data_IF_480911739114
#
_entry.id   IF_480911739114
#
_cell.length_a   1.000
_cell.length_b   1.000
_cell.length_c   1.000
_cell.angle_alpha   90.00
_cell.angle_beta   90.00
_cell.angle_gamma   90.00
#
_symmetry.space_group_name_H-M   'P 1'
#
loop_
_entity.id
_entity.type
_entity.pdbx_description
1 polymer ?
#
# COMPACT_ATOMS: atom_id res chain seq x y z
N UNK A 1 8.03 -9.31 2.01
CA UNK A 1 8.54 -7.98 1.53
C UNK A 1 7.80 -6.85 1.69
N UNK A 2 8.67 -5.88 2.63
CA UNK A 2 8.04 -4.99 3.12
C UNK A 2 8.17 -3.34 2.26
N UNK A 3 6.68 -2.73 1.84
CA UNK A 3 6.79 -0.93 1.85
C UNK A 3 6.35 -0.06 2.40
N UNK A 4 7.66 0.69 2.99
CA UNK A 4 7.47 1.78 3.68
C UNK A 4 6.17 2.83 3.53
N UNK A 5 5.87 3.97 4.20
CA UNK A 5 4.96 4.99 3.92
C UNK A 5 5.59 6.14 3.62
N UNK A 6 5.03 7.24 2.98
CA UNK A 6 5.39 8.83 2.89
C UNK A 6 6.44 9.42 3.71
N UNK A 7 7.48 9.60 3.14
CA UNK A 7 8.09 10.50 4.51
C UNK A 7 9.07 9.07 5.08
N UNK A 8 8.99 8.28 5.16
CA UNK A 8 9.45 6.98 6.11
C UNK A 8 11.27 6.38 5.06
N UNK A 9 11.14 5.16 5.86
CA UNK A 9 12.64 4.41 4.85
C UNK A 9 12.30 2.90 5.06
N UNK A 10 13.44 2.61 5.09
CA UNK A 10 13.61 0.72 5.73
C UNK A 10 13.19 0.44 6.90
N UNK A 11 13.74 1.53 8.00
CA UNK A 11 13.38 1.28 9.03
C UNK A 11 12.13 1.18 9.38
N UNK A 12 11.07 1.94 9.10
CA UNK A 12 10.02 1.31 9.57
C UNK A 12 9.20 0.25 9.51
N UNK A 13 10.13 -0.78 8.64
CA UNK A 13 9.79 -2.43 8.62
C UNK A 13 9.56 -2.76 10.43
N UNK A 14 10.80 -2.39 10.99
CA UNK A 14 11.20 -2.49 12.13
C UNK A 14 9.86 -3.25 13.09
N UNK A 15 9.21 -2.14 12.93
CA UNK A 15 7.83 -2.42 14.15
C UNK A 15 7.07 -3.56 13.64
N UNK A 16 7.00 -3.33 12.26
CA UNK A 16 5.91 -4.90 11.72
C UNK A 16 7.26 -6.00 11.84
N UNK A 17 8.39 -6.17 11.90
CA UNK A 17 9.39 -6.70 11.97
C UNK A 17 8.99 -7.88 13.44
N UNK A 18 8.56 -6.96 14.89
CA UNK A 18 8.62 -7.29 16.26
C UNK A 18 7.03 -8.28 15.90
N UNK A 19 6.18 -7.66 15.00
CA UNK A 19 5.05 -8.87 14.93
C UNK A 19 5.26 -10.14 13.99
N UNK A 20 5.82 -9.84 13.07
CA UNK A 20 6.53 -11.01 12.03
C UNK A 20 7.44 -12.36 12.58
N UNK A 21 8.25 -12.11 13.41
CA UNK A 21 9.55 -12.35 14.21
C UNK A 21 8.56 -13.59 14.58
N UNK A 22 8.19 -13.44 15.47
CA UNK A 22 7.36 -14.47 16.15
C UNK A 22 6.70 -15.53 15.60
N UNK A 23 6.31 -15.14 14.28
CA UNK A 23 5.33 -15.87 13.68
C UNK A 23 6.37 -16.83 12.06
N UNK A 24 7.72 -16.59 12.39
CA UNK A 24 8.95 -17.39 11.86
C UNK A 24 8.74 -16.60 10.58
N UNK A 25 8.52 -15.12 10.33
CA UNK A 25 8.42 -14.40 9.06
C UNK A 25 9.73 -13.45 9.07
N UNK A 26 10.73 -13.75 8.08
CA UNK A 26 11.31 -12.92 7.54
C UNK A 26 11.04 -11.30 6.85
N UNK A 27 11.10 -9.99 7.67
CA UNK A 27 10.68 -8.81 7.20
C UNK A 27 11.99 -8.13 6.35
N UNK A 28 11.94 -8.05 4.92
CA UNK A 28 12.90 -8.01 3.86
C UNK A 28 11.99 -6.60 3.31
N UNK A 29 12.94 -5.04 3.66
CA UNK A 29 12.57 -3.99 3.30
C UNK A 29 13.77 -3.37 2.36
N UNK A 30 13.54 -2.20 1.22
CA UNK A 30 14.20 -1.47 1.01
C UNK A 30 13.86 0.00 0.53
N UNK A 31 14.43 0.93 0.70
CA UNK A 31 13.51 2.37 0.47
C UNK A 31 13.10 2.90 -0.93
N UNK A 32 12.22 3.02 -1.19
CA UNK A 32 11.23 3.81 -2.36
C UNK A 32 12.20 4.53 -3.33
N UNK A 33 11.96 5.08 -3.92
CA UNK A 33 12.78 6.61 -5.17
C UNK A 33 13.00 7.56 -3.76
N UNK A 34 13.47 8.33 -4.22
CA UNK A 34 13.81 9.62 -3.51
C UNK A 34 13.32 9.10 -1.82
N UNK A 35 13.83 8.47 -0.75
CA UNK A 35 13.29 7.83 0.57
C UNK A 35 14.86 7.16 0.94
N UNK A 36 14.74 7.60 2.45
CA UNK A 36 15.71 7.29 2.99
C UNK A 36 17.39 6.84 2.57
N UNK A 37 18.10 5.56 2.64
CA UNK A 37 19.36 5.59 1.60
C UNK A 37 19.27 5.34 0.47
N UNK A 38 18.14 5.50 -0.41
CA UNK A 38 17.91 4.95 -1.78
C UNK A 38 18.62 5.75 -2.27
N UNK A 39 19.78 5.18 -3.45
CA UNK A 39 20.44 6.46 -4.13
C UNK A 39 20.09 7.35 -5.29
N UNK A 40 18.92 7.35 -5.58
CA UNK A 40 18.19 8.78 -6.09
C UNK A 40 17.83 10.07 -4.81
N UNK A 41 17.88 9.43 -3.48
CA UNK A 41 17.41 10.27 -2.72
C UNK A 41 19.05 11.39 -2.77
N UNK A 42 18.74 12.88 -3.03
CA UNK A 42 20.09 13.71 -3.01
C UNK A 42 20.22 14.50 -1.62
N UNK A 43 19.14 13.71 -1.11
CA UNK A 43 19.44 13.94 0.60
C UNK A 43 19.00 13.00 1.63
N UNK A 44 19.69 12.12 2.34
CA UNK A 44 18.97 10.83 2.52
C UNK A 44 18.49 11.47 4.31
N UNK A 45 19.43 12.30 4.80
CA UNK A 45 19.04 13.43 5.98
C UNK A 45 17.46 13.98 6.10
N UNK A 46 17.21 14.02 4.91
CA UNK A 46 15.76 14.96 4.65
C UNK A 46 14.98 14.12 5.07
N UNK A 47 13.65 15.08 6.32
CA UNK A 47 12.55 14.21 6.40
C UNK A 47 11.18 15.16 6.15
N UNK A 48 9.95 14.69 6.23
CA UNK A 48 9.35 15.39 5.38
C UNK A 48 9.07 15.92 4.81
N UNK A 49 8.42 17.62 4.82
CA UNK A 49 8.16 18.18 3.26
C UNK A 49 8.80 18.42 2.20
N UNK A 50 10.60 17.52 2.55
CA UNK A 50 11.40 17.72 1.02
C UNK A 50 11.45 16.49 0.16
N UNK A 51 10.99 15.34 1.13
CA UNK A 51 10.59 13.99 0.84
C UNK A 51 9.35 13.75 0.10
N UNK A 52 8.37 14.64 0.61
CA UNK A 52 7.02 14.70 0.23
C UNK A 52 6.96 15.78 -1.34
N UNK A 53 8.27 16.84 -1.32
CA UNK A 53 8.73 17.44 -2.38
C UNK A 53 8.67 16.78 -3.94
N UNK A 54 9.74 15.99 -3.49
CA UNK A 54 10.82 15.45 -4.41
C UNK A 54 10.20 14.01 -4.55
N UNK A 55 9.52 13.29 -3.89
CA UNK A 55 8.76 11.97 -4.59
C UNK A 55 7.80 12.15 -5.39
N UNK A 56 6.94 13.30 -4.71
CA UNK A 56 5.78 14.18 -6.14
C UNK A 56 6.19 14.72 -6.94
N UNK A 57 7.41 14.78 -7.25
CA UNK A 57 8.65 15.47 -8.35
C UNK A 57 8.04 16.84 -8.67
N UNK A 58 7.49 17.52 -7.42
CA UNK A 58 7.39 19.08 -7.21
C UNK A 58 9.10 19.32 -7.56
N UNK A 59 8.89 20.30 -8.36
CA UNK A 59 10.24 21.30 -8.52
C UNK A 59 10.32 22.47 -7.91
N UNK A 60 11.19 23.25 -8.36
CA UNK A 60 11.55 24.47 -7.78
C UNK A 60 10.10 24.85 -7.74
N UNK A 61 9.96 25.76 -6.48
CA UNK A 61 8.96 26.47 -6.44
C UNK A 61 8.65 27.63 -6.85
N UNK A 62 9.48 28.15 -7.06
CA UNK A 62 9.50 29.72 -7.97
C UNK A 62 8.59 29.44 -9.45
N UNK A 63 9.43 28.03 -10.26
CA UNK A 63 8.92 27.96 -11.36
C UNK A 63 7.32 27.51 -10.98
N UNK A 64 6.85 26.38 -10.09
CA UNK A 64 5.65 25.83 -9.56
C UNK A 64 5.50 25.16 -10.43
N UNK A 65 6.30 23.71 -10.95
CA UNK A 65 6.10 22.86 -11.61
C UNK A 65 5.56 21.80 -11.00
N UNK A 66 5.06 20.42 -11.47
CA UNK A 66 4.79 19.44 -10.97
C UNK A 66 5.16 18.58 -12.44
N UNK A 67 6.01 17.74 -11.86
CA UNK A 67 7.09 17.06 -13.27
C UNK A 67 6.57 15.62 -12.95
N UNK A 68 5.16 15.56 -13.80
CA UNK A 68 4.12 14.32 -13.49
C UNK A 68 4.46 13.26 -14.23
N UNK A 69 5.19 13.00 -15.09
CA UNK A 69 6.01 11.73 -15.87
C UNK A 69 6.99 11.24 -15.14
N UNK A 70 8.14 12.25 -14.24
CA UNK A 70 8.94 12.09 -13.48
C UNK A 70 8.01 11.54 -12.34
N UNK A 71 6.55 12.04 -11.31
CA UNK A 71 6.03 11.20 -10.52
C UNK A 71 5.65 9.67 -10.96
N UNK A 72 5.33 9.99 -12.09
CA UNK A 72 4.97 8.51 -12.57
C UNK A 72 6.06 7.67 -12.31
N UNK A 73 6.92 7.67 -13.29
CA UNK A 73 8.45 6.89 -13.11
C UNK A 73 9.01 6.58 -11.62
N UNK A 74 8.64 7.51 -10.76
CA UNK A 74 9.12 6.88 -9.18
C UNK A 74 8.23 5.63 -8.86
N UNK A 75 6.90 5.22 -8.84
CA UNK A 75 5.81 4.40 -8.79
C UNK A 75 6.63 3.04 -9.80
N UNK A 76 6.80 3.39 -10.72
CA UNK A 76 7.41 2.10 -11.40
C UNK A 76 8.63 1.51 -11.70
N UNK A 77 9.47 2.44 -11.42
CA UNK A 77 10.82 2.57 -10.85
C UNK A 77 11.16 1.74 -9.33
N UNK A 78 10.29 2.28 -8.97
CA UNK A 78 10.46 1.59 -7.49
C UNK A 78 10.09 0.44 -7.23
N UNK A 79 8.63 -0.35 -8.25
CA UNK A 79 8.09 -1.58 -8.40
C UNK A 79 9.57 -2.22 -9.14
N UNK A 80 10.00 -1.57 -10.11
CA UNK A 80 11.27 -2.58 -10.84
C UNK A 80 12.71 -2.69 -9.36
N UNK A 81 12.61 -2.17 -8.91
CA UNK A 81 13.93 -2.17 -7.47
C UNK A 81 13.25 -3.20 -6.89
N UNK A 82 11.92 -3.44 -6.19
CA UNK A 82 11.48 -4.69 -5.60
C UNK A 82 11.36 -5.93 -6.17
N UNK A 83 11.31 -5.91 -7.71
CA UNK A 83 11.52 -7.28 -8.65
C UNK A 83 12.62 -7.59 -8.35
N UNK A 84 13.84 -6.83 -8.35
CA UNK A 84 15.01 -7.16 -8.59
C UNK A 84 15.29 -7.58 -6.98
N UNK A 85 15.05 -6.92 -6.06
CA UNK A 85 15.45 -7.64 -5.00
C UNK A 85 14.66 -9.36 -4.45
N UNK A 86 12.94 -8.95 -5.47
CA UNK A 86 12.51 -10.83 -5.15
C UNK A 86 13.08 -11.48 -5.82
N UNK A 87 13.79 -11.37 -6.84
CA UNK A 87 14.86 -11.86 -8.00
C UNK A 87 16.08 -12.27 -7.25
N UNK A 88 16.85 -11.58 -6.47
CA UNK A 88 17.98 -11.63 -5.35
C UNK A 88 17.26 -12.67 -4.05
N UNK A 89 16.53 -13.13 -3.59
CA UNK A 89 15.79 -13.78 -2.86
C UNK A 89 15.44 -14.95 -3.09
N UNK A 90 15.01 -14.91 -4.54
CA UNK A 90 14.95 -16.38 -5.04
C UNK A 90 16.54 -16.66 -5.36
N UNK A 91 16.83 -15.87 -5.83
CA UNK A 91 18.63 -16.52 -6.30
C UNK A 91 19.57 -16.86 -5.34
N UNK A 92 19.31 -16.31 -4.04
CA UNK A 92 20.43 -15.98 -3.06
C UNK A 92 19.71 -15.78 -1.50
N UNK A 93 18.73 -16.84 -1.11
CA UNK A 93 18.49 -17.04 -0.06
C UNK A 93 19.05 -17.16 1.33
N UNK A 94 20.34 -17.52 1.07
CA UNK A 94 21.26 -17.70 1.85
C UNK A 94 21.90 -15.83 2.07
N UNK A 95 21.12 -14.97 2.96
CA UNK A 95 21.61 -13.46 3.29
C UNK A 95 22.49 -12.87 3.83
N UNK A 96 23.11 -13.98 4.86
CA UNK A 96 24.24 -13.82 5.50
C UNK A 96 25.44 -14.42 5.32
N UNK A 97 25.25 -15.34 4.37
CA UNK A 97 26.52 -15.82 3.80
C UNK A 97 27.00 -17.09 4.40
N UNK A 98 26.45 -17.65 5.26
CA UNK A 98 26.67 -18.74 6.08
C UNK A 98 26.61 -20.13 5.43
N UNK A 99 26.12 -20.27 3.96
CA UNK A 99 25.62 -21.42 3.31
C UNK A 99 24.83 -21.92 3.84
N UNK A 100 23.75 -21.40 4.50
CA UNK A 100 22.55 -22.02 5.28
C UNK A 100 21.77 -21.05 4.63
N UNK A 101 20.35 -21.37 4.05
CA UNK A 101 19.41 -20.42 3.33
C UNK A 101 18.33 -19.88 4.37
N UNK A 102 18.46 -18.68 4.71
CA UNK A 102 17.48 -17.87 5.72
C UNK A 102 16.08 -17.70 5.16
N UNK A 103 15.94 -17.51 3.70
CA UNK A 103 14.52 -17.55 3.60
C UNK A 103 14.12 -18.57 2.50
N UNK A 104 12.96 -18.81 2.37
CA UNK A 104 12.17 -19.95 1.47
C UNK A 104 11.28 -18.65 0.67
N UNK A 105 12.21 -19.35 -1.12
CA UNK A 105 12.19 -18.58 -1.87
C UNK A 105 10.47 -18.83 -2.28
N UNK A 106 9.87 -19.85 -1.65
CA UNK A 106 8.28 -20.66 -2.60
C UNK A 106 7.73 -19.54 -1.16
N UNK A 107 7.66 -19.16 -0.41
CA UNK A 107 6.90 -18.56 0.69
C UNK A 107 7.07 -16.64 1.06
N UNK A 108 6.52 -16.24 -0.47
CA UNK A 108 7.34 -14.82 -0.65
C UNK A 108 5.60 -14.16 -0.38
N UNK A 109 5.60 -12.92 0.41
CA UNK A 109 4.16 -11.72 0.63
C UNK A 109 4.66 -10.79 0.29
N UNK A 110 3.75 -10.14 0.20
CA UNK A 110 3.87 -8.33 0.03
C UNK A 110 3.16 -7.57 0.90
N UNK A 111 3.75 -7.16 2.11
CA UNK A 111 2.92 -6.04 2.83
C UNK A 111 3.12 -4.92 2.44
N UNK A 112 2.89 -3.48 2.34
CA UNK A 112 2.92 -2.10 2.08
C UNK A 112 1.65 -1.65 2.55
N UNK A 113 2.28 -0.56 3.43
CA UNK A 113 1.74 0.71 4.29
C UNK A 113 1.78 1.73 3.38
N UNK A 114 0.06 2.53 3.58
CA UNK A 114 0.32 4.08 2.64
C UNK A 114 0.66 4.21 1.34
N UNK A 115 1.97 4.82 1.21
CA UNK A 115 3.03 5.18 0.09
C UNK A 115 2.99 3.47 -0.46
N UNK A 116 3.78 2.50 0.18
CA UNK A 116 4.05 0.88 0.10
C UNK A 116 2.88 0.44 -0.06
N UNK A 117 1.57 1.13 0.10
CA UNK A 117 0.12 -0.28 0.00
C UNK A 117 -0.31 0.94 -1.34
N UNK A 118 0.06 1.51 -1.76
CA UNK A 118 -0.24 2.27 -3.23
C UNK A 118 0.98 1.66 -4.08
N UNK A 119 2.16 1.45 -4.08
CA UNK A 119 2.95 0.80 -4.84
C UNK A 119 2.36 -1.06 -4.94
N UNK A 120 2.11 -1.51 -4.43
CA UNK A 120 1.62 -3.12 -4.00
C UNK A 120 1.07 -3.28 -5.47
N UNK A 121 0.02 -2.72 -6.02
CA UNK A 121 -0.73 -3.59 -6.85
C UNK A 121 0.32 -3.81 -8.33
N UNK A 122 0.81 -2.71 -8.15
CA UNK A 122 1.90 -2.93 -9.71
C UNK A 122 2.93 -4.08 -9.32
N UNK A 123 3.62 -4.18 -8.49
CA UNK A 123 4.75 -5.24 -8.00
C UNK A 123 3.55 -6.65 -7.76
N UNK A 124 2.11 -6.94 -7.57
CA UNK A 124 1.74 -7.66 -7.40
C UNK A 124 1.22 -8.12 -9.09
N UNK A 125 0.63 -7.32 -9.58
CA UNK A 125 0.54 -7.89 -11.63
C UNK A 125 1.73 -8.06 -12.13
N UNK A 126 2.93 -7.77 -11.50
CA UNK A 126 3.80 -8.09 -12.50
C UNK A 126 4.79 -9.23 -12.16
N UNK A 127 4.78 -9.75 -11.11
CA UNK A 127 5.11 -11.30 -10.83
C UNK A 127 4.52 -11.81 -10.20
N UNK A 128 4.32 -13.31 -10.57
CA UNK A 128 3.34 -14.66 -9.75
C UNK A 128 4.66 -15.09 -8.47
N UNK A 129 5.07 -14.45 -7.92
CA UNK A 129 6.07 -14.33 -6.93
C UNK A 129 5.72 -14.42 -5.31
N UNK A 130 4.91 -13.08 -5.27
CA UNK A 130 4.17 -12.78 -4.60
C UNK A 130 2.58 -13.65 -4.46
N UNK A 131 2.82 -14.76 -3.63
CA UNK A 131 1.27 -15.40 -3.35
C UNK A 131 0.48 -14.45 -2.64
N UNK A 132 0.80 -13.73 -1.77
CA UNK A 132 -0.39 -13.00 -1.17
C UNK A 132 0.01 -11.37 -0.93
N UNK A 133 -0.54 -10.73 -0.99
CA UNK A 133 -0.37 -9.37 -1.01
C UNK A 133 -1.24 -8.68 0.12
N UNK A 134 -1.08 -7.60 1.81
CA UNK A 134 -1.45 -6.82 2.15
C UNK A 134 -1.27 -5.32 1.95
N UNK A 135 -2.26 -4.42 1.71
CA UNK A 135 -2.03 -3.43 1.24
C UNK A 135 -3.08 -3.02 2.32
N UNK A 136 -2.18 -1.73 3.30
CA UNK A 136 -2.82 -0.77 4.60
C UNK A 136 -2.68 0.33 4.20
N UNK A 137 -4.03 0.76 4.01
CA UNK A 137 -4.36 2.32 4.00
C UNK A 137 -4.16 2.80 2.48
N UNK A 138 -4.46 1.84 1.36
CA UNK A 138 -3.78 1.96 0.32
C UNK A 138 -4.49 2.70 -0.44
N UNK A 139 -4.01 3.67 -1.87
CA UNK A 139 -4.61 4.33 -2.63
C UNK A 139 -4.80 4.37 -4.02
N UNK A 140 -5.93 4.10 -4.98
CA UNK A 140 -5.72 4.40 -6.43
C UNK A 140 -5.61 5.85 -6.80
N UNK A 141 -5.56 6.19 -8.21
CA UNK A 141 -5.69 7.55 -8.63
C UNK A 141 -5.11 8.54 -7.53
N UNK A 142 -3.28 8.66 -7.93
CA UNK A 142 -2.48 9.65 -7.47
C UNK A 142 -2.72 11.10 -7.48
N UNK A 143 -3.55 11.61 -9.39
CA UNK A 143 -4.12 13.06 -8.93
C UNK A 143 -5.29 13.75 -7.29
N UNK A 144 -6.16 12.08 -7.29
CA UNK A 144 -6.74 12.61 -6.37
C UNK A 144 -6.64 12.61 -4.87
N UNK A 145 -5.65 11.92 -4.84
CA UNK A 145 -4.94 11.65 -3.06
C UNK A 145 -4.35 13.16 -3.23
N UNK A 146 -3.34 13.22 -4.20
CA UNK A 146 -2.99 15.24 -4.30
C UNK A 146 -3.87 16.08 -4.15
N UNK A 147 -5.33 15.90 -4.96
CA UNK A 147 -6.07 16.90 -4.79
C UNK A 147 -6.65 17.45 -3.34
N UNK A 148 -7.61 16.18 -2.74
CA UNK A 148 -7.76 16.01 -2.29
C UNK A 148 -7.69 15.87 -0.16
N UNK A 149 -6.36 15.87 -0.61
CA UNK A 149 -5.54 15.43 0.86
C UNK A 149 -4.91 16.16 1.78
N UNK A 150 -5.55 16.70 2.61
CA UNK A 150 -5.40 17.95 3.46
C UNK A 150 -3.83 17.96 3.55
N UNK A 151 -2.79 17.06 3.40
CA UNK A 151 -1.26 17.28 3.62
C UNK A 151 -1.32 17.64 2.32
N UNK A 152 -1.95 17.81 1.32
CA UNK A 152 -1.35 18.34 -0.05
C UNK A 152 -1.99 19.78 -0.17
N UNK A 153 -3.02 20.22 0.11
CA UNK A 153 -3.77 21.08 0.47
C UNK A 153 -2.59 22.79 0.59
N UNK A 154 -1.85 22.28 1.30
CA UNK A 154 -1.18 24.13 1.40
C UNK A 154 0.10 23.55 0.29
N UNK A 155 0.26 22.82 -0.20
CA UNK A 155 0.88 22.60 -1.37
C UNK A 155 0.47 23.39 -2.57
N UNK A 156 -0.66 22.42 -2.80
CA UNK A 156 -1.34 23.29 -4.15
C UNK A 156 -1.32 25.01 -4.25
N UNK A 157 -2.31 25.21 -2.70
CA UNK A 157 -2.01 26.46 -2.85
C UNK A 157 -0.66 27.55 -3.30
N UNK A 158 0.63 27.15 -2.68
CA UNK A 158 1.61 27.61 -2.95
C UNK A 158 2.09 27.25 -4.19
N UNK A 159 1.69 26.31 -5.20
CA UNK A 159 2.11 25.80 -6.35
C UNK A 159 1.16 26.67 -7.14
N UNK A 160 0.10 26.86 -7.24
CA UNK A 160 -1.19 27.69 -7.69
C UNK A 160 -0.44 28.76 -8.83
N UNK A 161 -0.51 28.55 -9.65
CA UNK A 161 0.06 30.33 -10.46
C UNK A 161 -0.73 30.86 -10.41
N UNK A 162 -0.27 32.34 -10.63
CA UNK A 162 -0.99 33.42 -10.06
C UNK A 162 -2.26 33.80 -11.55
N UNK A 163 -3.27 34.14 -11.01
CA UNK A 163 -4.82 34.19 -11.89
C UNK A 163 -5.61 33.00 -11.90
N UNK A 164 -5.14 31.41 -11.50
CA UNK A 164 -5.56 30.49 -11.25
C UNK A 164 -6.85 30.30 -10.99
N UNK A 165 -8.22 30.14 -11.51
CA UNK A 165 -9.00 29.76 -10.67
C UNK A 165 -9.34 28.51 -10.27
N UNK A 166 -10.27 28.57 -9.37
CA UNK A 166 -11.13 27.14 -8.62
C UNK A 166 -11.44 26.09 -9.40
N UNK A 167 -12.00 26.42 -10.74
CA UNK A 167 -11.77 25.78 -12.16
C UNK A 167 -11.28 25.08 -12.44
N UNK A 168 -10.04 26.15 -12.85
CA UNK A 168 -8.85 25.48 -13.77
C UNK A 168 -8.07 24.47 -12.83
N UNK A 169 -7.69 24.54 -11.91
CA UNK A 169 -7.49 23.39 -10.45
C UNK A 169 -8.04 22.19 -10.65
N UNK A 170 -9.81 22.49 -10.58
CA UNK A 170 -10.41 20.94 -10.58
C UNK A 170 -10.51 20.48 -12.03
N UNK A 171 -9.80 21.17 -13.04
CA UNK A 171 -9.87 20.82 -13.98
C UNK A 171 -8.32 20.17 -14.68
N UNK A 172 -7.54 20.74 -13.88
CA UNK A 172 -5.77 20.02 -14.39
C UNK A 172 -5.57 18.77 -13.86
N UNK A 173 -6.33 18.27 -12.44
CA UNK A 173 -6.36 17.00 -11.64
C UNK A 173 -6.64 15.52 -12.76
N UNK A 174 -7.69 16.05 -13.58
CA UNK A 174 -8.27 14.75 -14.33
C UNK A 174 -7.26 14.97 -15.64
N UNK A 175 -6.96 15.84 -16.01
CA UNK A 175 -5.80 15.79 -16.82
C UNK A 175 -4.35 14.99 -16.18
N UNK A 176 -3.76 15.69 -15.07
CA UNK A 176 -2.59 14.85 -14.26
C UNK A 176 -2.98 13.35 -14.45
N UNK A 177 -3.89 12.89 -14.25
CA UNK A 177 -4.18 11.87 -14.31
C UNK A 177 -4.23 10.62 -15.25
N UNK A 178 -4.64 11.30 -16.29
CA UNK A 178 -4.13 10.80 -17.57
C UNK A 178 -2.48 10.33 -17.92
N UNK A 179 -1.55 11.50 -17.24
CA UNK A 179 0.06 11.43 -17.59
C UNK A 179 0.27 10.32 -16.69
N UNK A 180 -0.37 9.81 -15.37
CA UNK A 180 0.16 9.18 -14.00
C UNK A 180 -0.40 8.07 -14.67
N UNK A 181 -1.80 7.49 -14.93
CA UNK A 181 -2.55 6.33 -15.46
C UNK A 181 -1.41 5.26 -15.38
N UNK A 182 -0.30 5.11 -16.58
CA UNK A 182 0.75 4.08 -16.59
C UNK A 182 1.75 3.77 -15.65
N UNK A 183 1.53 4.83 -13.99
CA UNK A 183 2.69 4.14 -13.17
C UNK A 183 1.33 4.40 -11.87
N UNK A 184 0.08 4.63 -12.12
CA UNK A 184 -1.04 4.97 -11.15
C UNK A 184 -1.48 3.27 -10.79
N UNK A 185 -1.47 3.04 -8.97
CA UNK A 185 -2.11 1.61 -8.57
C UNK A 185 -3.09 1.13 -9.06
N UNK A 186 -4.69 2.10 -9.31
CA UNK A 186 -5.59 1.69 -10.04
C UNK A 186 -5.28 0.87 -11.35
N UNK A 187 -4.67 1.43 -12.14
CA UNK A 187 -4.51 0.79 -13.10
C UNK A 187 -3.83 -0.68 -12.97
N UNK A 188 -2.98 -0.99 -12.30
CA UNK A 188 -2.47 -2.09 -11.99
C UNK A 188 -3.38 -3.25 -10.96
N UNK A 189 -4.58 -2.97 -10.29
CA UNK A 189 -5.38 -3.42 -9.38
C UNK A 189 -5.90 -4.43 -10.40
N UNK A 190 -6.42 -4.89 -11.50
CA UNK A 190 -7.15 -5.68 -12.14
C UNK A 190 -6.26 -6.68 -13.01
N UNK A 191 -5.19 -6.62 -12.98
CA UNK A 191 -4.17 -7.51 -13.18
C UNK A 191 -3.32 -7.95 -12.02
N UNK A 192 -4.29 -7.53 -11.14
CA UNK A 192 -3.66 -8.06 -9.51
C UNK A 192 -4.66 -9.35 -9.32
N UNK A 193 -5.83 -9.46 -9.50
CA UNK A 193 -6.75 -10.66 -9.33
C UNK A 193 -6.89 -11.36 -10.49
N UNK A 194 -7.89 -10.41 -11.73
CA UNK A 194 -8.56 -10.98 -13.06
C UNK A 194 -7.82 -11.29 -14.13
N UNK A 195 -7.79 -9.80 -14.68
CA UNK A 195 -6.90 -9.23 -16.12
C UNK A 195 -5.34 -10.06 -15.71
N UNK A 196 -4.98 -10.90 -15.61
CA UNK A 196 -3.36 -11.13 -15.56
C UNK A 196 -2.53 -10.87 -16.58
N UNK A 197 -1.22 -10.38 -16.22
CA UNK A 197 -0.48 -10.37 -17.34
C UNK A 197 -0.38 -12.17 -18.09
N UNK A 198 0.68 -12.25 -18.94
CA UNK A 198 0.73 -13.55 -19.26
C UNK A 198 1.95 -14.09 -19.10
N UNK A 199 2.86 -13.00 -18.52
CA UNK A 199 4.28 -13.29 -17.53
C UNK A 199 3.59 -13.58 -16.36
N UNK A 200 2.79 -13.47 -15.72
CA UNK A 200 2.73 -13.53 -14.20
C UNK A 200 0.81 -13.72 -14.42
N UNK A 201 0.89 -15.03 -14.57
CA UNK A 201 -0.54 -15.15 -14.73
C UNK A 201 -1.00 -15.75 -13.25
N UNK A 202 -0.16 -16.16 -12.54
CA UNK A 202 -0.64 -16.83 -11.39
C UNK A 202 -2.05 -15.16 -10.22
N UNK A 203 -2.85 -15.70 -9.85
CA UNK A 203 -3.39 -15.21 -8.90
C UNK A 203 -3.04 -14.90 -7.73
N UNK A 204 -2.90 -14.14 -7.41
CA UNK A 204 -2.69 -14.01 -5.61
C UNK A 204 -3.81 -13.64 -4.63
N UNK A 205 -3.31 -13.91 -3.40
CA UNK A 205 -4.39 -13.42 -2.55
C UNK A 205 -4.52 -12.08 -2.07
N UNK A 206 -5.34 -11.04 -2.09
CA UNK A 206 -5.06 -10.01 -1.51
C UNK A 206 -5.98 -9.36 -0.69
N UNK A 207 -5.69 -8.85 0.16
CA UNK A 207 -6.18 -8.06 1.44
C UNK A 207 -5.99 -6.62 1.48
N UNK A 208 -6.82 -5.60 1.26
CA UNK A 208 -7.41 -4.50 1.48
C UNK A 208 -7.97 -4.02 2.83
N UNK A 209 -6.37 -3.13 3.87
CA UNK A 209 -7.53 -2.45 4.72
C UNK A 209 -7.37 -1.30 5.05
N UNK A 210 -8.48 -0.37 4.98
CA UNK A 210 -8.88 1.27 4.94
C UNK A 210 -9.35 1.62 6.02
N UNK A 211 -8.77 2.72 6.95
CA UNK A 211 -9.43 3.18 8.01
C UNK A 211 -10.54 4.68 7.65
N UNK A 212 -11.25 4.51 8.28
CA UNK A 212 -12.53 5.66 8.19
C UNK A 212 -11.78 6.77 8.14
N UNK A 213 -12.55 8.07 7.92
CA UNK A 213 -12.05 9.26 7.72
C UNK A 213 -10.68 9.95 7.44
N UNK A 214 -9.81 8.63 6.38
CA UNK A 214 -8.11 8.60 6.10
C UNK A 214 -7.77 10.37 6.25
N UNK A 215 -7.11 11.04 6.40
CA UNK A 215 -6.61 12.27 6.37
C UNK A 215 -5.81 12.54 5.23
N UNK A 216 -4.63 11.36 5.36
CA UNK A 216 -3.89 11.91 4.41
C UNK A 216 -3.70 10.78 2.99
N UNK A 217 -4.05 9.40 2.64
CA UNK A 217 -4.90 9.11 1.60
C UNK A 217 -6.36 8.90 1.94
N UNK A 218 -7.15 10.26 1.07
CA UNK A 218 -8.71 9.91 1.59
C UNK A 218 -9.55 8.57 1.32
N UNK A 219 -10.71 8.17 1.77
CA UNK A 219 -11.42 6.85 0.98
C UNK A 219 -11.45 7.19 -0.21
N UNK A 220 -12.17 7.68 -0.82
CA UNK A 220 -12.55 7.84 -1.97
C UNK A 220 -11.31 7.26 -3.27
N UNK A 221 -10.07 7.64 -2.33
CA UNK A 221 -8.85 7.12 -3.37
C UNK A 221 -8.58 5.30 -2.99
N UNK A 222 -8.85 5.31 -1.39
CA UNK A 222 -8.78 3.78 -1.14
C UNK A 222 -9.97 3.30 -2.20
N UNK A 223 -10.95 3.36 -1.94
CA UNK A 223 -11.95 2.43 -2.58
C UNK A 223 -12.06 2.70 -4.06
N UNK A 224 -11.49 3.76 -4.79
CA UNK A 224 -11.13 3.53 -6.06
C UNK A 224 -10.51 2.50 -6.26
N UNK A 225 -9.67 2.27 -5.61
CA UNK A 225 -8.32 0.99 -5.61
C UNK A 225 -8.86 -0.28 -5.27
N UNK A 226 -9.94 -0.23 -4.07
CA UNK A 226 -10.55 -1.51 -3.69
C UNK A 226 -11.79 -2.03 -5.31
N UNK A 227 -12.48 -0.81 -5.65
CA UNK A 227 -13.04 -1.47 -6.82
C UNK A 227 -12.34 -1.90 -7.64
N UNK A 228 -11.08 -1.42 -8.28
CA UNK A 228 -10.18 -1.82 -9.08
C UNK A 228 -10.10 -2.71 -9.01
N UNK A 229 -9.19 -3.78 -7.84
CA UNK A 229 -8.87 -5.15 -7.60
C UNK A 229 -10.60 -5.62 -7.93
N UNK A 230 -11.56 -5.19 -7.45
CA UNK A 230 -13.22 -5.58 -8.10
C UNK A 230 -13.16 -6.77 -6.46
N UNK A 231 -12.68 -6.82 -5.33
CA UNK A 231 -13.00 -7.33 -3.91
C UNK A 231 -13.87 -6.78 -3.30
N UNK A 232 -14.93 -7.67 -2.32
CA UNK A 232 -15.78 -7.40 -1.74
C UNK A 232 -15.57 -6.29 -0.13
N UNK A 233 -16.17 -6.25 0.15
CA UNK A 233 -16.21 -5.21 2.26
C UNK A 233 -16.48 -6.63 2.76
N UNK A 234 -15.72 -7.28 3.51
CA UNK A 234 -16.17 -8.23 4.31
C UNK A 234 -16.58 -7.76 6.06
N UNK A 235 -17.18 -8.00 6.36
CA UNK A 235 -18.14 -7.92 7.33
C UNK A 235 -16.78 -7.97 9.09
N UNK A 236 -17.44 -7.02 9.38
CA UNK A 236 -18.28 -5.94 9.96
C UNK A 236 -18.12 -4.58 9.01
N UNK A 237 -18.95 -4.34 8.43
CA UNK A 237 -19.33 -3.18 7.44
C UNK A 237 -19.34 -1.92 8.53
N UNK A 238 -18.36 -1.24 8.77
CA UNK A 238 -18.61 0.23 9.27
C UNK A 238 -19.50 1.33 8.90
N UNK A 239 -18.95 1.50 7.67
CA UNK A 239 -19.80 2.64 6.45
C UNK A 239 -19.76 2.22 5.10
N UNK A 240 -21.50 2.56 4.92
CA UNK A 240 -21.80 1.46 3.03
C UNK A 240 -20.86 2.83 2.59
N UNK A 241 -20.20 2.00 1.20
CA UNK A 241 -19.81 2.14 0.55
C UNK A 241 -19.75 2.08 -1.18
N UNK A 242 -20.82 2.96 -2.11
CA UNK A 242 -21.12 2.93 -3.44
C UNK A 242 -20.22 1.57 -4.08
N UNK A 243 -20.81 0.80 -5.12
CA UNK A 243 -20.39 -0.07 -5.52
C UNK A 243 -19.37 -1.38 -4.85
N UNK A 244 -19.33 -1.47 -4.03
CA UNK A 244 -18.88 -2.66 -3.16
C UNK A 244 -20.59 -3.87 -2.88
N UNK A 245 -19.74 -5.10 -3.01
CA UNK A 245 -20.76 -6.48 -2.46
C UNK A 245 -19.98 -6.01 -1.20
N UNK A 246 -21.13 -7.03 -0.26
CA UNK A 246 -20.51 -6.79 1.47
C UNK A 246 -21.14 -8.41 1.38
N UNK A 247 -19.93 -9.28 2.20
CA UNK A 247 -19.90 -10.47 2.17
C UNK A 247 -19.45 -10.51 3.99
N UNK A 248 -20.41 -11.67 4.35
CA UNK A 248 -19.98 -12.28 5.80
C UNK A 248 -18.51 -13.19 5.86
N UNK A 249 -18.18 -12.38 6.59
CA UNK A 249 -16.57 -13.33 7.25
C UNK A 249 -16.97 -14.62 8.11
N UNK A 250 -15.83 -15.53 8.33
CA UNK A 250 -14.30 -15.73 6.93
C UNK A 250 -14.80 -15.81 5.45
N UNK A 251 -13.90 -14.86 4.83
CA UNK A 251 -13.73 -15.18 3.58
C UNK A 251 -12.67 -15.85 3.06
N UNK A 252 -12.39 -16.69 2.06
CA UNK A 252 -11.31 -18.00 1.94
C UNK A 252 -11.89 -17.94 0.44
N UNK A 253 -10.70 -18.49 -0.54
CA UNK A 253 -10.71 -18.41 -1.83
C UNK A 253 -12.18 -18.34 -2.83
N UNK A 254 -12.55 -17.08 -2.59
CA UNK A 254 -13.49 -16.12 -3.53
C UNK A 254 -13.20 -15.76 -4.82
N UNK A 255 -12.11 -15.62 -5.39
CA UNK A 255 -11.70 -15.32 -6.80
C UNK A 255 -10.60 -16.38 -7.34
N UNK A 256 -11.60 -17.30 -7.95
CA UNK A 256 -10.79 -18.69 -8.56
C UNK A 256 -9.68 -19.24 -7.96
N UNK A 257 -10.05 -19.45 -6.29
CA UNK A 257 -9.77 -20.12 -5.45
C UNK A 257 -8.04 -18.99 -4.71
N UNK A 258 -8.27 -17.90 -5.11
CA UNK A 258 -7.39 -16.80 -4.70
C UNK A 258 -8.60 -16.06 -3.16
N UNK A 259 -7.70 -15.62 -2.71
CA UNK A 259 -8.41 -15.10 -1.42
C UNK A 259 -8.59 -13.21 -1.98
N UNK A 260 -9.63 -12.74 -2.12
CA UNK A 260 -9.59 -10.93 -1.94
C UNK A 260 -11.02 -10.09 -1.40
N UNK A 261 -10.67 -9.26 -0.18
CA UNK A 261 -11.34 -8.47 0.41
C UNK A 261 -10.72 -6.95 0.98
N UNK A 262 -11.43 -6.16 1.42
CA UNK A 262 -11.30 -5.28 2.10
C UNK A 262 -12.05 -5.17 3.05
N UNK A 263 -11.16 -4.67 4.70
CA UNK A 263 -11.58 -4.68 6.00
C UNK A 263 -11.71 -3.19 6.01
N UNK A 264 -12.79 -2.56 6.95
CA UNK A 264 -12.76 -1.14 7.10
C UNK A 264 -12.36 -1.30 8.98
N UNK A 265 -11.65 -0.19 9.20
CA UNK A 265 -10.91 0.14 10.50
C UNK A 265 -11.29 1.87 11.01
N UNK A 266 -12.03 1.46 12.30
CA UNK A 266 -11.84 2.57 13.28
C UNK A 266 -11.49 2.91 14.43
N UNK A 267 -11.35 1.77 14.69
CA UNK A 267 -10.50 1.80 16.02
C UNK A 267 -8.96 0.63 16.04
N UNK A 268 -8.40 1.00 16.91
CA UNK A 268 -7.31 0.67 17.28
C UNK A 268 -6.63 0.25 19.01
N UNK A 269 -5.98 -0.84 19.12
CA UNK A 269 -5.25 -0.82 20.24
C UNK A 269 -3.55 -1.12 20.45
N UNK A 270 -3.22 0.34 21.20
CA UNK A 270 -2.12 0.42 21.29
C UNK A 270 -1.22 0.85 22.93
N UNK A 271 -0.21 -0.38 23.21
CA UNK A 271 -0.37 0.17 24.87
C UNK A 271 -1.41 -0.27 25.81
N UNK A 272 -2.13 -0.96 25.35
CA UNK A 272 -3.38 -1.54 26.11
C UNK A 272 -4.86 -0.11 26.33
N UNK A 273 -4.50 0.89 25.32
CA UNK A 273 -5.31 1.90 25.05
C UNK A 273 -6.14 1.90 23.94
N UNK A 274 -7.39 1.96 23.65
CA UNK A 274 -8.75 1.86 22.91
C UNK A 274 -8.34 3.71 21.96
N UNK A 275 -8.20 3.67 21.11
CA UNK A 275 -7.98 5.24 20.11
C UNK A 275 -8.91 4.64 18.81
N UNK A 276 -9.44 6.03 17.84
CA UNK A 276 -9.43 5.51 16.75
C UNK A 276 -8.47 5.38 16.07
N UNK A 277 -8.97 4.71 14.88
CA UNK A 277 -7.83 4.13 14.12
C UNK A 277 -7.95 5.62 12.93
N UNK A 278 -6.11 5.74 12.29
CA UNK A 278 -5.97 6.52 11.58
C UNK A 278 -5.00 6.10 10.88
N UNK A 279 -4.84 6.96 9.48
CA UNK A 279 -3.52 6.93 8.70
C UNK A 279 -2.04 6.01 8.96
N UNK A 280 -2.05 7.00 10.02
CA UNK A 280 -0.63 6.95 10.94
C UNK A 280 -0.60 5.88 11.64
N UNK A 281 -1.47 5.24 12.39
CA UNK A 281 -1.69 4.15 13.93
C UNK A 281 -2.01 2.88 13.60
N UNK A 282 -2.57 2.17 12.01
CA UNK A 282 -2.97 1.02 11.67
C UNK A 282 -2.77 -0.01 11.35
N UNK A 283 -0.85 0.52 10.49
CA UNK A 283 -0.20 -0.32 9.90
C UNK A 283 0.32 -0.94 10.80
N UNK A 284 0.63 -0.78 12.15
CA UNK A 284 1.57 -1.30 13.30
C UNK A 284 0.65 -1.68 14.42
N UNK A 285 -0.56 -1.47 14.43
CA UNK A 285 -1.43 -1.59 15.71
C UNK A 285 -1.57 -3.51 15.87
N UNK A 286 -2.26 -3.70 17.16
CA UNK A 286 -2.11 -4.81 18.03
C UNK A 286 -3.88 -5.75 16.48
N UNK A 287 -4.35 -4.57 16.44
CA UNK A 287 -5.84 -5.11 15.39
C UNK A 287 -5.37 -4.99 14.36
N UNK A 288 -4.38 -4.24 13.26
CA UNK A 288 -3.89 -4.48 12.21
C UNK A 288 -3.19 -5.28 11.89
N UNK A 289 -2.15 -5.64 13.01
CA UNK A 289 -1.35 -6.87 12.60
C UNK A 289 -1.80 -8.09 13.09
N UNK A 290 -2.67 -8.02 13.64
CA UNK A 290 -3.79 -9.15 13.90
C UNK A 290 -3.72 -9.67 12.87
N UNK A 291 -4.66 -8.93 11.90
CA UNK A 291 -5.37 -9.11 10.60
C UNK A 291 -4.73 -9.52 9.67
N UNK A 292 -3.15 -8.41 9.03
CA UNK A 292 -2.19 -9.09 7.92
C UNK A 292 -1.20 -10.45 8.30
N UNK A 293 -1.12 -10.60 9.47
CA UNK A 293 -0.86 -11.39 9.61
C UNK A 293 -1.10 -12.90 10.03
N UNK A 294 -2.52 -12.82 10.25
CA UNK A 294 -3.37 -14.21 10.24
C UNK A 294 -3.57 -14.23 8.43
N UNK A 295 -3.94 -13.55 7.68
CA UNK A 295 -4.51 -13.42 6.50
C UNK A 295 -2.44 -13.66 5.88
N UNK A 296 -1.62 -13.54 6.29
CA UNK A 296 -0.46 -13.79 5.26
C UNK A 296 -0.12 -15.60 5.97
N UNK A 297 -0.85 -16.03 6.85
CA UNK A 297 0.03 -17.38 7.74
C UNK A 297 -0.67 -18.34 7.39
N UNK A 298 -2.55 -17.67 7.06
CA UNK A 298 -3.39 -18.55 6.49
C UNK A 298 -2.98 -18.94 4.99
N UNK A 299 -2.61 -18.07 4.25
CA UNK A 299 -2.27 -18.32 3.15
C UNK A 299 -1.00 -19.24 2.78
N UNK A 300 -0.10 -19.39 3.55
CA UNK A 300 1.20 -20.35 3.94
C UNK A 300 0.07 -21.78 4.49
N UNK A 301 -0.28 -21.28 4.62
CA UNK A 301 -1.26 -23.01 5.63
C UNK A 301 -2.00 -23.46 4.69
N UNK A 302 -2.83 -23.10 3.44
CA UNK A 302 -4.02 -23.31 2.59
C UNK A 302 -4.03 -22.14 1.20
N UNK A 303 -5.51 -21.86 1.85
CA UNK A 303 -6.52 -20.72 1.13
C UNK A 303 -5.78 -19.89 2.07
N UNK A 304 -5.70 -18.41 2.06
CA UNK A 304 -5.33 -17.19 2.44
C UNK A 304 -6.86 -17.09 3.38
N UNK A 305 -7.23 -16.32 4.41
CA UNK A 305 -8.70 -16.35 4.90
C UNK A 305 -9.00 -15.14 6.11
N UNK A 306 -9.57 -13.86 5.41
CA UNK A 306 -9.78 -12.93 5.93
C UNK A 306 -11.05 -12.81 7.24
N UNK A 307 -10.42 -12.63 8.60
CA UNK A 307 -11.40 -13.06 9.45
C UNK A 307 -11.37 -11.28 9.92
N UNK A 308 -12.55 -11.56 10.44
CA UNK A 308 -12.91 -10.33 11.49
C UNK A 308 -11.82 -9.96 12.84
N UNK A 309 -11.06 -8.83 12.87
CA UNK A 309 -9.69 -8.50 13.26
C UNK A 309 -10.24 -8.70 14.32
N UNK A 310 -11.41 -7.82 14.71
CA UNK A 310 -11.74 -7.17 16.59
C UNK A 310 -12.10 -8.23 16.87
N UNK A 311 -12.44 -10.13 16.49
CA UNK A 311 -12.95 -10.75 17.62
C UNK A 311 -11.92 -11.61 17.91
N UNK A 312 -10.70 -11.39 16.76
CA UNK A 312 -9.35 -12.12 17.32
C UNK A 312 -8.83 -11.47 18.40
N UNK A 313 -9.07 -9.92 18.88
CA UNK A 313 -8.03 -9.10 19.67
C UNK A 313 -9.05 -9.09 21.27
N UNK A 314 -10.11 -9.47 21.20
CA UNK A 314 -11.31 -9.33 21.72
C UNK A 314 -11.69 -8.25 22.06
N UNK A 315 -11.86 -7.61 21.32
CA UNK A 315 -11.94 -5.82 21.23
C UNK A 315 -13.44 -5.94 21.67
N UNK A 316 -13.34 -4.38 22.64
CA UNK A 316 -14.68 -4.20 23.46
C UNK A 316 -15.58 -3.35 21.93
N UNK A 317 -16.37 -4.29 21.53
CA UNK A 317 -17.18 -3.09 20.94
C UNK A 317 -18.25 -2.56 21.60
N UNK A 318 -18.62 -1.75 21.24
CA UNK A 318 -19.66 -0.84 22.20
C UNK A 318 -21.43 -1.57 21.87
#
# INVERSE_FOLDING_TARGET
>A
VYGHGLTGDRNQAQRLAEFAAPEGIVTVAAPALMHGEHPTNPDPTATSLPVVLQFFAIGDLNVRALHATRLREHFRQTTWDRLQITRLLETSPDVDGDGVADVDPDRVAYLGVSLGGLMGPELLAATDRYGAGVLVVPGGRVSTIISDSPLFSTIIDLLRPRMTTEGDVRRFFPILQTVLDAGDPASYAPHGQRDRFARAPGVPDVLLGVVLDDDTVPNISNYALGRAFDVPIVEPLLREEPGFEVVTGPLSANIEGATGGLLQFDLVRRDGEVRTATHGNIGDSEVGATAWFDFLTSHWAGAAVIRDPYEAVSFPRP
#
